data_IF_480026330348
#
_entry.id   IF_480026330348
#
_cell.length_a   1.000
_cell.length_b   1.000
_cell.length_c   1.000
_cell.angle_alpha   90.00
_cell.angle_beta   90.00
_cell.angle_gamma   90.00
#
_symmetry.space_group_name_H-M   'P 1'
#
loop_
_entity.id
_entity.type
_entity.pdbx_description
1 polymer ?
#
# COMPACT_ATOMS: atom_id res chain seq x y z
N UNK A 1 2.32 -44.51 38.14
CA UNK A 1 2.75 -42.77 37.64
C UNK A 1 3.80 -42.75 36.94
N UNK A 2 4.97 -43.26 36.63
CA UNK A 2 5.42 -42.96 35.47
C UNK A 2 5.49 -43.03 34.30
N UNK A 3 4.39 -44.02 33.30
CA UNK A 3 4.19 -44.23 32.34
C UNK A 3 2.94 -43.43 31.77
N UNK A 4 2.39 -42.43 33.07
CA UNK A 4 1.20 -41.29 32.77
C UNK A 4 2.29 -40.79 32.23
N UNK A 5 2.91 -40.22 33.41
CA UNK A 5 3.97 -38.81 32.73
C UNK A 5 4.85 -38.61 31.71
N UNK A 6 5.35 -40.09 31.42
CA UNK A 6 5.99 -39.83 30.07
C UNK A 6 4.65 -40.04 28.60
N UNK A 7 3.80 -40.60 29.11
CA UNK A 7 3.17 -40.29 27.93
C UNK A 7 2.40 -38.49 27.93
N UNK A 8 2.27 -37.83 29.00
CA UNK A 8 2.11 -36.84 28.80
C UNK A 8 2.85 -35.61 28.33
N UNK A 9 4.36 -35.77 28.57
CA UNK A 9 5.39 -35.45 27.91
C UNK A 9 5.21 -35.64 26.54
N UNK A 10 5.15 -36.56 26.06
CA UNK A 10 5.35 -37.19 24.77
C UNK A 10 3.90 -35.99 23.94
N UNK A 11 2.37 -35.91 24.63
CA UNK A 11 1.83 -35.07 23.80
C UNK A 11 2.22 -33.58 24.15
N UNK A 12 2.54 -33.60 25.32
CA UNK A 12 3.28 -32.31 25.25
C UNK A 12 4.34 -31.73 24.36
N UNK A 13 5.24 -32.53 24.12
CA UNK A 13 6.20 -32.14 23.03
C UNK A 13 5.55 -32.08 21.60
N UNK A 14 4.62 -32.88 21.49
CA UNK A 14 4.45 -33.19 20.04
C UNK A 14 3.26 -31.74 19.38
N UNK A 15 2.73 -30.98 20.99
CA UNK A 15 2.26 -30.15 21.04
C UNK A 15 2.89 -28.70 20.43
N UNK A 16 3.79 -29.08 21.26
CA UNK A 16 5.18 -27.79 21.01
C UNK A 16 5.50 -28.00 19.80
N UNK A 17 6.00 -28.79 19.30
CA UNK A 17 6.08 -29.30 17.51
C UNK A 17 5.47 -28.74 16.47
N UNK A 18 4.16 -28.86 16.74
CA UNK A 18 2.86 -28.35 16.37
C UNK A 18 2.71 -26.83 16.23
N UNK A 19 3.23 -26.06 17.69
CA UNK A 19 2.62 -25.05 17.74
C UNK A 19 3.51 -24.19 16.92
N UNK A 20 5.75 -24.41 17.15
CA UNK A 20 6.77 -24.18 15.98
C UNK A 20 6.17 -24.54 14.66
N UNK A 21 5.11 -25.18 14.45
CA UNK A 21 5.49 -25.51 12.80
C UNK A 21 4.13 -24.63 12.41
N UNK A 22 3.45 -23.92 12.88
CA UNK A 22 2.58 -23.33 12.89
C UNK A 22 2.91 -21.74 12.64
N UNK A 23 3.47 -21.12 13.69
CA UNK A 23 4.39 -20.04 14.11
C UNK A 23 5.09 -19.95 12.90
N UNK A 24 5.91 -20.63 12.40
CA UNK A 24 6.72 -20.88 11.25
C UNK A 24 6.22 -20.49 9.48
N UNK A 25 4.66 -21.47 9.33
CA UNK A 25 3.93 -21.13 8.71
C UNK A 25 3.10 -20.04 8.11
N UNK A 26 3.22 -19.12 9.21
CA UNK A 26 2.16 -18.17 9.50
C UNK A 26 2.44 -17.11 8.62
N UNK A 27 3.91 -16.60 8.56
CA UNK A 27 3.94 -15.37 7.75
C UNK A 27 4.24 -15.85 5.74
N UNK A 28 4.24 -17.19 5.97
CA UNK A 28 4.34 -17.52 4.67
C UNK A 28 2.49 -17.11 4.03
N UNK A 29 1.78 -18.00 4.83
CA UNK A 29 0.60 -18.61 4.40
C UNK A 29 0.00 -16.76 4.30
N UNK A 30 0.26 -15.62 5.51
CA UNK A 30 0.00 -14.40 5.76
C UNK A 30 0.29 -13.38 4.17
N UNK A 31 1.59 -13.98 3.57
CA UNK A 31 2.07 -13.01 2.47
C UNK A 31 0.97 -13.41 1.54
N UNK A 32 0.57 -14.80 1.34
CA UNK A 32 -0.13 -15.56 0.21
C UNK A 32 -1.57 -15.01 0.36
N UNK A 33 -2.32 -14.94 1.99
CA UNK A 33 -3.12 -14.44 1.48
C UNK A 33 -3.37 -13.11 1.29
N UNK A 34 -2.85 -12.60 1.88
CA UNK A 34 -2.63 -10.65 1.50
C UNK A 34 -2.73 -10.50 -0.22
N UNK A 35 -1.57 -10.81 -0.91
CA UNK A 35 -1.18 -11.29 -2.04
C UNK A 35 -3.09 -11.26 -3.15
N UNK A 36 -3.03 -12.61 -2.73
CA UNK A 36 -4.69 -12.87 -2.86
C UNK A 36 -5.70 -12.13 -2.73
N UNK A 37 -6.09 -11.49 -1.71
CA UNK A 37 -7.05 -10.59 -0.97
C UNK A 37 -7.00 -9.21 -1.90
N UNK A 38 -5.62 -8.71 -2.46
CA UNK A 38 -5.03 -7.56 -3.32
C UNK A 38 -5.60 -7.96 -4.84
N UNK A 39 -5.42 -8.77 -4.96
CA UNK A 39 -5.83 -8.84 -6.22
C UNK A 39 -7.43 -8.96 -6.45
N UNK A 40 -8.15 -9.62 -5.80
CA UNK A 40 -9.14 -9.99 -5.85
C UNK A 40 -10.02 -8.92 -5.24
N UNK A 41 -9.52 -7.44 -4.39
CA UNK A 41 -10.12 -6.20 -4.75
C UNK A 41 -9.61 -5.50 -5.77
N UNK A 42 -8.49 -5.57 -6.45
CA UNK A 42 -8.61 -5.02 -7.94
C UNK A 42 -8.97 -5.47 -8.49
N UNK A 43 -9.02 -6.42 -8.97
CA UNK A 43 -10.69 -7.41 -9.59
C UNK A 43 -12.28 -6.87 -9.74
N UNK A 44 -12.61 -6.57 -8.36
CA UNK A 44 -13.77 -6.24 -7.80
C UNK A 44 -14.29 -5.04 -8.45
N UNK A 45 -12.94 -3.98 -7.85
CA UNK A 45 -12.77 -2.71 -8.22
C UNK A 45 -13.01 -2.34 -9.91
N UNK A 46 -12.12 -3.11 -10.74
CA UNK A 46 -11.99 -2.87 -11.90
C UNK A 46 -13.91 -3.59 -12.69
N UNK A 47 -14.35 -4.75 -12.15
CA UNK A 47 -15.91 -4.72 -12.68
C UNK A 47 -16.47 -4.05 -12.40
N UNK A 48 -16.30 -3.32 -10.93
CA UNK A 48 -17.72 -2.15 -10.62
C UNK A 48 -17.50 -0.84 -11.63
N UNK A 49 -16.19 -0.73 -11.87
CA UNK A 49 -16.22 0.05 -12.77
C UNK A 49 -16.74 0.36 -14.28
N UNK A 50 -16.34 -0.61 -14.84
CA UNK A 50 -16.89 -1.25 -16.12
C UNK A 50 -18.22 -1.58 -15.74
N UNK A 51 -19.00 -2.17 -15.03
CA UNK A 51 -20.61 -1.91 -14.85
C UNK A 51 -21.24 -0.83 -14.49
N UNK A 52 -20.51 0.28 -14.06
CA UNK A 52 -20.81 1.70 -14.01
C UNK A 52 -21.13 2.56 -15.19
N UNK A 53 -19.79 1.97 -16.04
CA UNK A 53 -19.67 2.93 -17.34
C UNK A 53 -21.04 2.57 -17.99
N UNK A 54 -20.99 0.93 -17.84
CA UNK A 54 -22.10 0.27 -18.58
C UNK A 54 -23.46 0.89 -19.07
N UNK A 55 -24.13 1.32 -17.75
CA UNK A 55 -25.10 1.52 -16.91
C UNK A 55 -25.19 3.06 -17.04
N UNK A 56 -24.09 3.71 -16.87
CA UNK A 56 -23.99 5.70 -17.31
C UNK A 56 -23.85 5.71 -19.01
N UNK A 57 -24.72 5.50 -19.59
CA UNK A 57 -24.45 5.64 -20.98
C UNK A 57 -24.38 7.29 -21.59
N UNK A 58 -24.32 8.06 -20.62
CA UNK A 58 -24.30 9.42 -21.00
C UNK A 58 -23.61 10.70 -20.08
N UNK A 59 -22.86 10.11 -19.23
CA UNK A 59 -21.84 11.17 -18.55
C UNK A 59 -20.68 10.48 -18.21
N UNK A 60 -19.34 10.54 -18.97
CA UNK A 60 -17.66 10.24 -17.75
C UNK A 60 -18.06 11.37 -17.10
N UNK A 61 -18.53 11.26 -15.81
CA UNK A 61 -18.34 11.06 -14.57
C UNK A 61 -16.91 11.49 -14.28
N UNK A 62 -15.74 12.41 -14.20
CA UNK A 62 -14.94 12.16 -13.51
C UNK A 62 -14.58 11.57 -12.06
N UNK A 63 -13.80 10.63 -12.09
CA UNK A 63 -13.39 10.02 -10.86
C UNK A 63 -13.61 11.12 -9.51
N UNK A 64 -14.11 10.34 -8.96
CA UNK A 64 -13.84 10.65 -7.35
C UNK A 64 -13.41 9.64 -6.37
N UNK A 65 -12.74 10.06 -5.01
CA UNK A 65 -12.76 9.12 -4.08
C UNK A 65 -14.18 9.26 -3.27
N UNK A 66 -14.00 7.67 -2.63
CA UNK A 66 -15.10 7.10 -2.21
C UNK A 66 -15.41 7.69 -0.72
N UNK A 67 -16.44 8.14 -0.43
CA UNK A 67 -16.51 8.48 1.36
C UNK A 67 -16.63 7.90 2.26
N UNK A 68 -16.89 5.98 1.36
CA UNK A 68 -16.88 5.53 2.58
C UNK A 68 -15.09 4.73 2.80
N UNK A 69 -14.60 4.73 3.79
CA UNK A 69 -12.84 4.29 3.88
C UNK A 69 -12.91 2.90 3.65
N UNK A 70 -14.08 2.12 3.73
CA UNK A 70 -13.17 0.43 2.93
C UNK A 70 -13.50 0.12 2.03
N UNK A 71 -13.91 1.13 1.12
CA UNK A 71 -13.57 0.74 -0.67
C UNK A 71 -12.89 1.27 -1.15
N UNK A 72 -12.42 0.84 -1.84
CA UNK A 72 -10.96 1.39 -3.00
C UNK A 72 -11.09 2.05 -3.97
N UNK A 73 -10.31 3.65 -3.83
CA UNK A 73 -10.78 4.65 -4.61
C UNK A 73 -9.62 4.30 -6.38
N UNK A 74 -9.13 3.26 -6.63
CA UNK A 74 -7.74 2.77 -7.43
C UNK A 74 -7.06 2.38 -6.98
N UNK A 75 -6.13 1.86 -7.92
CA UNK A 75 -4.97 1.22 -7.47
C UNK A 75 -3.69 1.91 -8.23
N UNK A 76 -2.79 1.28 -7.51
CA UNK A 76 -1.10 1.62 -8.21
C UNK A 76 -0.38 0.69 -8.38
N UNK A 77 0.29 1.04 -9.51
CA UNK A 77 1.25 0.28 -9.91
C UNK A 77 2.68 0.37 -10.51
N UNK A 78 3.24 0.08 -9.91
CA UNK A 78 4.83 0.11 -10.26
C UNK A 78 5.89 -0.69 -10.54
N UNK A 79 6.47 -1.13 -11.75
CA UNK A 79 6.61 -2.58 -12.05
C UNK A 79 7.40 -2.96 -11.82
N UNK A 80 8.99 -1.76 -11.57
CA UNK A 80 9.81 -1.48 -11.31
C UNK A 80 10.17 -2.06 -10.01
N UNK A 81 9.43 -2.21 -9.26
CA UNK A 81 8.90 -2.63 -7.85
C UNK A 81 8.33 -3.98 -7.48
N UNK A 82 7.67 -4.51 -8.36
CA UNK A 82 6.85 -5.31 -8.22
C UNK A 82 5.92 -5.11 -7.29
N UNK A 83 5.07 -3.91 -7.69
CA UNK A 83 4.13 -2.97 -6.69
C UNK A 83 3.12 -2.85 -7.43
N UNK A 84 1.54 -3.70 -6.82
CA UNK A 84 0.45 -3.47 -7.58
C UNK A 84 -0.88 -3.75 -6.28
N UNK A 85 -1.08 -2.24 -5.81
CA UNK A 85 -1.68 -2.43 -4.37
C UNK A 85 -3.32 -1.50 -4.68
N UNK A 86 -4.28 -1.75 -3.96
CA UNK A 86 -5.27 -1.21 -3.74
C UNK A 86 -5.03 0.24 -2.85
N UNK A 87 -5.83 1.24 -3.36
CA UNK A 87 -5.30 2.82 -2.79
C UNK A 87 -6.76 3.08 -2.14
N UNK A 88 -6.68 3.41 -0.81
CA UNK A 88 -8.16 3.64 0.06
C UNK A 88 -7.84 4.56 0.38
N UNK A 89 -8.75 5.58 0.21
CA UNK A 89 -9.60 6.91 1.14
C UNK A 89 -8.62 7.44 2.34
N UNK A 90 -8.30 8.98 2.58
CA UNK A 90 -7.43 8.92 3.78
C UNK A 90 -8.01 9.11 4.93
N UNK A 91 -7.53 9.94 5.92
CA UNK A 91 -6.13 10.01 6.15
C UNK A 91 -5.32 8.60 6.15
N UNK A 92 -4.03 8.51 6.34
CA UNK A 92 -3.47 7.54 6.24
C UNK A 92 -3.07 6.86 7.69
N UNK A 93 -3.95 7.02 8.52
CA UNK A 93 -4.74 5.88 9.88
C UNK A 93 -3.72 4.69 9.71
N UNK A 94 -3.28 3.99 11.33
CA UNK A 94 -3.08 2.69 11.46
C UNK A 94 -4.25 1.82 10.61
N UNK A 95 -5.42 1.90 10.84
CA UNK A 95 -6.49 1.63 10.40
C UNK A 95 -6.87 1.61 9.14
N UNK A 96 -6.54 2.76 8.07
CA UNK A 96 -6.71 3.09 6.98
C UNK A 96 -5.47 2.07 6.12
N UNK A 97 -3.95 2.08 6.87
CA UNK A 97 -3.15 0.89 6.21
C UNK A 97 -2.73 0.03 6.35
N UNK A 98 -3.87 -0.59 7.73
CA UNK A 98 -4.18 -1.94 7.42
C UNK A 98 -4.93 -2.78 6.47
N UNK A 99 -5.62 -1.79 5.96
CA UNK A 99 -6.75 -2.23 4.65
C UNK A 99 -5.96 -2.16 3.52
N UNK A 100 -4.31 -1.36 2.92
CA UNK A 100 -3.84 -1.14 2.14
C UNK A 100 -3.18 0.35 1.60
N UNK A 101 -2.62 0.46 0.58
CA UNK A 101 -2.17 2.12 1.01
C UNK A 101 -3.28 2.71 0.29
N UNK A 102 -2.82 4.21 1.43
CA UNK A 102 -4.15 5.32 1.47
C UNK A 102 -3.47 6.11 0.87
N UNK A 103 -4.67 7.64 0.63
CA UNK A 103 -4.47 8.96 0.68
C UNK A 103 -3.76 8.90 1.69
N UNK A 104 -2.59 10.45 1.94
CA UNK A 104 -2.16 10.54 3.24
C UNK A 104 -3.25 11.72 3.99
N UNK A 105 -3.58 12.16 3.22
CA UNK A 105 -4.41 13.40 4.17
C UNK A 105 -6.35 13.05 3.82
N UNK A 106 -6.64 13.60 5.11
CA UNK A 106 -8.71 12.95 4.97
C UNK A 106 -9.21 13.92 3.82
N UNK A 107 -8.87 15.10 2.82
CA UNK A 107 -9.35 15.76 2.04
C UNK A 107 -8.54 16.08 0.63
N UNK A 108 -8.30 14.74 0.15
CA UNK A 108 -7.83 14.38 -1.00
C UNK A 108 -8.46 14.93 -2.39
N UNK A 109 -8.09 15.30 -2.94
CA UNK A 109 -8.77 15.09 -4.66
C UNK A 109 -8.26 14.54 -5.45
N UNK A 110 -8.81 14.14 -6.11
CA UNK A 110 -8.06 13.34 -7.61
C UNK A 110 -7.87 14.34 -8.61
N UNK A 111 -8.20 15.70 -8.43
CA UNK A 111 -7.88 16.57 -9.26
C UNK A 111 -6.69 17.82 -8.91
N UNK A 112 -5.96 17.61 -7.44
CA UNK A 112 -4.89 18.33 -6.52
C UNK A 112 -3.96 17.86 -7.82
N UNK A 113 -2.80 19.06 -7.42
CA UNK A 113 -1.62 18.59 -8.32
C UNK A 113 -0.77 17.89 -7.48
N UNK A 114 -0.85 17.71 -6.48
CA UNK A 114 -0.26 17.03 -5.56
C UNK A 114 -0.73 16.21 -4.67
N UNK A 115 -1.28 14.28 -5.29
CA UNK A 115 -2.11 13.32 -4.40
C UNK A 115 -0.89 12.66 -3.83
N UNK A 116 -1.29 12.88 -2.36
CA UNK A 116 -0.05 11.95 -1.59
C UNK A 116 -0.59 10.56 -1.05
N UNK A 117 0.18 9.48 -1.63
CA UNK A 117 -0.19 8.15 -1.05
C UNK A 117 1.02 7.46 -0.09
N UNK A 118 0.46 7.23 1.15
CA UNK A 118 1.05 6.85 2.32
C UNK A 118 1.45 5.02 2.03
N UNK A 119 1.79 4.13 2.64
CA UNK A 119 2.31 2.87 2.53
C UNK A 119 2.72 2.26 3.63
N UNK A 120 3.20 1.14 4.08
CA UNK A 120 3.63 0.91 4.86
C UNK A 120 5.16 -0.03 4.04
N UNK A 121 6.43 -0.16 5.16
CA UNK A 121 7.29 -0.80 4.97
C UNK A 121 7.59 -2.00 6.07
N UNK A 122 7.82 -3.26 5.69
CA UNK A 122 7.86 -4.21 6.20
C UNK A 122 9.82 -5.20 6.41
N UNK A 123 9.96 -5.25 7.12
CA UNK A 123 11.70 -5.53 7.27
C UNK A 123 11.58 -7.33 6.72
N UNK A 124 10.19 -7.96 7.21
CA UNK A 124 9.88 -9.45 6.91
C UNK A 124 9.31 -9.82 5.55
N UNK A 125 8.27 -8.47 4.92
CA UNK A 125 7.40 -8.77 4.36
C UNK A 125 7.46 -7.60 2.93
N UNK A 126 8.37 -8.21 2.21
CA UNK A 126 8.68 -7.73 0.68
C UNK A 126 8.05 -7.26 -0.01
N UNK A 127 6.76 -7.85 -0.09
CA UNK A 127 6.09 -7.46 -1.73
C UNK A 127 4.84 -7.13 -0.11
N UNK A 128 5.06 -6.71 0.72
CA UNK A 128 3.35 -5.34 1.16
C UNK A 128 3.85 -4.71 1.08
N UNK A 129 2.75 -3.36 0.27
CA UNK A 129 2.56 -2.66 0.17
C UNK A 129 3.89 -1.70 -0.27
N UNK A 130 3.92 -0.56 -0.03
CA UNK A 130 5.90 0.04 0.29
C UNK A 130 6.86 -0.61 -0.15
N UNK A 131 6.66 -1.58 0.47
CA UNK A 131 7.82 -2.15 1.24
C UNK A 131 9.28 -2.48 0.25
N UNK A 132 8.59 -2.69 -1.34
CA UNK A 132 9.67 -2.83 -2.28
C UNK A 132 10.16 -1.36 -2.53
N UNK A 133 9.17 -0.31 -2.17
CA UNK A 133 9.50 0.82 -3.22
C UNK A 133 10.62 1.25 -3.87
N UNK A 134 11.61 1.44 -2.66
CA UNK A 134 13.27 1.50 -2.57
C UNK A 134 13.70 0.85 -3.97
N UNK A 135 12.68 -0.48 -4.92
CA UNK A 135 13.17 -0.92 -5.99
C UNK A 135 13.21 -0.15 -6.92
N UNK A 136 12.45 1.06 -7.01
CA UNK A 136 11.78 1.94 -8.00
C UNK A 136 13.21 3.37 -7.88
N UNK A 137 13.47 3.42 -9.28
CA UNK A 137 14.34 4.29 -9.59
C UNK A 137 13.80 5.87 -10.11
N UNK A 138 14.36 6.63 -10.21
CA UNK A 138 14.16 8.14 -11.21
C UNK A 138 14.41 6.97 -12.44
N UNK A 139 13.00 7.67 -13.10
CA UNK A 139 12.93 7.39 -14.82
C UNK A 139 11.75 6.20 -14.28
N UNK A 140 11.50 5.68 -13.40
CA UNK A 140 10.44 4.20 -13.38
C UNK A 140 9.40 4.99 -13.33
N UNK A 141 8.53 3.80 -14.32
CA UNK A 141 7.05 4.61 -14.69
C UNK A 141 5.85 4.12 -13.18
N UNK A 142 4.95 4.83 -12.94
CA UNK A 142 3.99 4.83 -12.13
C UNK A 142 2.73 4.97 -12.99
N UNK A 143 1.74 4.08 -12.68
CA UNK A 143 0.52 3.84 -12.97
C UNK A 143 -0.74 4.14 -12.01
N UNK A 144 -1.49 4.90 -11.87
CA UNK A 144 -2.64 5.07 -11.17
C UNK A 144 -3.79 5.20 -12.06
N UNK A 145 -4.62 4.14 -11.38
CA UNK A 145 -6.30 3.71 -12.09
C UNK A 145 -6.60 4.32 -11.15
N UNK A 146 -7.79 4.46 -11.82
CA UNK A 146 -8.65 5.97 -10.94
C UNK A 146 -10.27 5.96 -12.12
N UNK A 147 -11.19 5.19 -11.64
CA UNK A 147 -12.44 4.74 -12.30
C UNK A 147 -11.63 4.40 -13.68
N UNK A 148 -11.95 5.24 -14.82
CA UNK A 148 -11.90 4.67 -16.10
C UNK A 148 -10.73 5.35 -17.01
N UNK A 149 -10.34 6.08 -15.88
CA UNK A 149 -8.95 6.59 -16.38
C UNK A 149 -7.71 5.87 -15.96
N UNK A 150 -6.44 5.85 -16.72
CA UNK A 150 -5.11 5.34 -15.82
C UNK A 150 -4.20 6.60 -16.11
N UNK A 151 -3.91 6.81 -15.06
CA UNK A 151 -2.51 8.03 -15.36
C UNK A 151 -1.20 7.63 -15.05
N UNK A 152 -0.09 7.90 -15.86
CA UNK A 152 1.15 7.59 -15.79
C UNK A 152 1.98 8.74 -15.33
N UNK A 153 2.69 8.25 -14.88
CA UNK A 153 3.58 9.37 -14.22
C UNK A 153 5.18 8.64 -13.81
N UNK A 154 6.45 9.23 -13.78
CA UNK A 154 7.79 9.08 -13.95
C UNK A 154 8.13 9.59 -12.83
N UNK A 155 9.19 8.43 -12.35
CA UNK A 155 10.02 9.01 -11.05
C UNK A 155 10.83 10.33 -10.99
N UNK A 156 11.02 10.86 -10.62
CA UNK A 156 11.59 12.41 -10.84
C UNK A 156 12.66 12.24 -9.83
N UNK A 157 11.77 12.56 -8.67
CA UNK A 157 12.90 12.34 -7.17
C UNK A 157 12.63 11.42 -6.53
N UNK A 158 13.39 11.05 -5.59
CA UNK A 158 13.85 9.93 -4.01
C UNK A 158 14.47 10.70 -3.06
N UNK A 159 13.73 10.88 -1.90
CA UNK A 159 14.67 11.80 -0.83
C UNK A 159 13.99 10.84 0.44
N UNK A 160 15.24 11.59 1.71
CA UNK A 160 14.97 11.04 2.60
C UNK A 160 14.03 12.11 3.88
N UNK A 161 13.19 11.54 4.53
CA UNK A 161 12.75 13.16 5.07
C UNK A 161 12.82 12.62 6.69
N UNK A 162 12.38 13.56 7.54
CA UNK A 162 12.30 13.51 9.09
C UNK A 162 10.84 13.33 8.84
N UNK A 163 10.13 12.63 9.95
CA UNK A 163 8.43 12.11 9.90
C UNK A 163 7.81 13.42 10.40
N UNK A 164 9.00 14.86 10.73
CA UNK A 164 8.12 16.28 10.88
C UNK A 164 8.40 16.97 9.91
N UNK A 165 8.53 16.61 8.58
CA UNK A 165 8.75 17.32 7.42
C UNK A 165 7.22 17.44 6.40
N UNK A 166 6.33 18.34 7.40
CA UNK A 166 4.74 17.84 6.58
C UNK A 166 4.89 18.76 5.44
N UNK A 167 5.81 19.81 4.99
CA UNK A 167 5.72 20.55 3.65
C UNK A 167 5.90 19.20 2.68
N UNK A 168 6.45 18.43 2.89
CA UNK A 168 6.45 17.32 1.07
C UNK A 168 4.76 17.12 0.89
N UNK A 169 3.99 16.88 1.52
CA UNK A 169 2.59 17.03 1.02
C UNK A 169 2.02 18.46 0.12
N UNK A 170 2.67 19.50 0.29
CA UNK A 170 1.71 20.87 -0.03
C UNK A 170 1.86 20.86 -2.04
N UNK A 171 1.15 21.44 -2.01
CA UNK A 171 0.76 21.78 -3.30
C UNK A 171 1.67 22.53 -4.06
N UNK A 172 2.54 22.31 -5.33
CA UNK A 172 3.31 23.01 -5.93
C UNK A 172 2.88 23.97 -7.25
N UNK A 173 2.19 25.20 -6.88
CA UNK A 173 1.80 25.87 -8.06
C UNK A 173 2.50 26.15 -8.88
N UNK A 174 1.84 25.91 -9.81
CA UNK A 174 2.68 25.89 -11.44
C UNK A 174 3.37 25.14 -11.90
N UNK A 175 3.41 23.86 -11.32
CA UNK A 175 4.18 22.95 -11.80
C UNK A 175 3.09 21.55 -12.53
N UNK A 176 3.90 20.14 -12.94
CA UNK A 176 2.82 19.61 -13.40
C UNK A 176 2.12 18.67 -12.46
N UNK A 177 1.61 17.94 -13.11
CA UNK A 177 0.60 17.02 -11.92
C UNK A 177 1.51 16.32 -11.28
N UNK A 178 1.52 15.55 -10.46
CA UNK A 178 2.27 14.55 -9.39
C UNK A 178 2.22 13.68 -8.41
N UNK A 179 2.76 13.11 -8.18
CA UNK A 179 1.78 11.61 -7.19
C UNK A 179 3.56 11.64 -6.18
N UNK A 180 3.44 12.05 -4.41
CA UNK A 180 4.12 11.80 -4.10
C UNK A 180 3.93 10.88 -3.03
N UNK A 181 4.64 9.90 -2.92
CA UNK A 181 4.74 8.44 -2.70
C UNK A 181 5.37 8.22 -1.37
N UNK A 182 4.82 8.04 0.35
CA UNK A 182 5.61 8.05 1.60
C UNK A 182 5.38 6.59 1.94
N UNK A 183 6.66 6.36 2.27
CA UNK A 183 6.85 4.78 3.26
C UNK A 183 8.06 5.59 4.55
N UNK A 184 8.01 4.52 5.72
CA UNK A 184 8.40 4.50 6.22
C UNK A 184 10.42 4.04 6.06
N UNK A 185 11.38 4.35 6.28
CA UNK A 185 12.57 4.14 5.96
C UNK A 185 13.13 4.37 7.81
N UNK A 186 14.29 3.40 7.54
CA UNK A 186 15.26 3.54 8.38
C UNK A 186 14.68 3.01 9.95
N UNK A 187 14.78 1.95 9.98
CA UNK A 187 14.30 1.28 11.08
C UNK A 187 15.11 0.99 12.39
N UNK A 188 15.01 1.23 13.51
CA UNK A 188 16.19 1.32 14.62
C UNK A 188 15.53 0.82 15.37
N UNK A 189 15.92 -0.67 15.16
CA UNK A 189 15.30 -2.33 16.43
C UNK A 189 15.78 -1.65 17.62
N UNK A 190 16.69 -0.53 18.58
CA UNK A 190 16.91 -0.41 19.58
C UNK A 190 15.95 0.46 20.26
N UNK A 191 14.85 1.25 19.67
CA UNK A 191 14.05 2.37 19.68
C UNK A 191 12.62 1.22 19.54
N UNK A 192 12.89 1.13 18.68
CA UNK A 192 11.31 0.28 18.04
C UNK A 192 10.32 1.35 16.67
N UNK A 193 11.73 2.59 16.54
CA UNK A 193 10.85 3.65 15.75
C UNK A 193 11.69 3.67 14.40
N UNK A 194 10.64 4.40 13.26
CA UNK A 194 11.29 4.19 12.18
C UNK A 194 11.44 5.56 12.60
N UNK A 195 13.05 6.06 12.21
CA UNK A 195 13.65 7.08 12.18
C UNK A 195 13.64 8.75 10.86
N UNK A 196 13.13 8.04 10.09
CA UNK A 196 13.23 8.61 8.46
C UNK A 196 11.95 8.00 7.61
N UNK A 197 11.13 9.08 7.10
CA UNK A 197 10.51 8.69 6.22
C UNK A 197 11.21 9.03 4.68
N UNK A 198 11.15 8.11 3.43
CA UNK A 198 10.97 8.07 2.12
C UNK A 198 10.27 8.42 1.05
N UNK A 199 10.57 9.55 1.02
CA UNK A 199 9.63 10.07 -0.11
C UNK A 199 9.99 9.98 -1.77
N UNK A 200 9.20 9.56 -2.71
CA UNK A 200 9.01 9.36 -3.95
C UNK A 200 8.31 10.37 -4.51
N UNK A 201 8.85 11.07 -5.48
CA UNK A 201 7.63 12.28 -6.06
C UNK A 201 8.10 11.77 -7.91
N UNK A 202 7.21 11.33 -8.09
CA UNK A 202 6.56 10.97 -9.84
C UNK A 202 5.90 11.63 -10.43
N UNK A 203 6.38 12.16 -11.51
CA UNK A 203 5.51 13.74 -12.20
C UNK A 203 4.61 12.93 -13.54
N UNK A 204 3.66 13.53 -13.88
CA UNK A 204 2.32 13.03 -14.86
C UNK A 204 3.39 13.39 -16.02
N UNK A 205 3.44 11.86 -17.34
CA UNK A 205 3.41 11.97 -18.29
C UNK A 205 2.55 12.05 -19.40
N UNK A 206 2.59 12.95 -20.22
CA UNK A 206 1.55 12.98 -21.57
C UNK A 206 1.82 11.82 -22.58
#
# INVERSE_FOLDING_TARGET
MKKWTNRLMTIAGVVLILVAAYLFAKPHIDNYLHDKDKDEKIEQYDKNVKEQASKDKKQQAKPQIPKDKSKVAGYIEIPDADIKEPVYPGPATPEQLNRGVSFAEENESLDDQNISIAGHTFIDRPNYQFTNLKAAKKGSMVYFKVGNETRKYKMTSIRDVKPTDVEVLDEQKGKDKQLTLITCDDYNEKTGIWETRKIFVATEVK
#
